data_IF_336832013850
#
_entry.id   IF_336832013850
#
_cell.length_a   1.000
_cell.length_b   1.000
_cell.length_c   1.000
_cell.angle_alpha   90.00
_cell.angle_beta   90.00
_cell.angle_gamma   90.00
#
_symmetry.space_group_name_H-M   'P 1'
#
loop_
_entity.id
_entity.type
_entity.pdbx_description
1 polymer ?
#
# COMPACT_ATOMS: atom_id res chain seq x y z
N UNK A 1 -18.96 -18.57 -19.05
CA UNK A 1 -19.71 -17.73 -18.93
C UNK A 1 -19.83 -16.48 -19.18
N UNK A 2 -21.33 -15.61 -19.61
CA UNK A 2 -21.17 -14.34 -20.15
C UNK A 2 -21.42 -14.15 -18.99
N UNK A 3 -21.07 -13.49 -17.57
CA UNK A 3 -21.77 -12.83 -16.86
C UNK A 3 -22.98 -11.86 -17.57
N UNK A 4 -24.19 -11.91 -17.23
CA UNK A 4 -25.09 -11.19 -17.73
C UNK A 4 -24.92 -9.39 -17.50
N UNK A 5 -24.82 -9.21 -18.61
CA UNK A 5 -25.07 -7.15 -18.48
C UNK A 5 -26.48 -6.90 -17.51
N UNK A 6 -27.41 -7.72 -17.06
CA UNK A 6 -28.42 -7.41 -16.12
C UNK A 6 -28.23 -6.88 -15.34
N UNK A 7 -26.61 -6.82 -14.63
CA UNK A 7 -26.65 -5.98 -12.99
C UNK A 7 -26.63 -4.46 -13.68
N UNK A 8 -26.40 -4.13 -14.98
CA UNK A 8 -25.92 -2.43 -15.27
C UNK A 8 -27.42 -2.07 -14.99
N UNK A 9 -28.53 -2.97 -15.57
CA UNK A 9 -29.87 -2.65 -15.81
C UNK A 9 -30.41 -2.63 -14.61
N UNK A 10 -29.69 -2.67 -13.34
CA UNK A 10 -31.10 -3.10 -11.93
C UNK A 10 -31.45 -1.30 -11.50
N UNK A 11 -32.89 -1.38 -11.37
CA UNK A 11 -33.35 0.35 -11.50
C UNK A 11 -32.94 0.56 -9.77
N UNK A 12 -32.64 2.12 -9.84
CA UNK A 12 -31.92 2.85 -8.99
C UNK A 12 -32.94 3.33 -7.76
N UNK A 13 -33.26 2.36 -6.65
CA UNK A 13 -34.46 2.72 -6.13
C UNK A 13 -33.59 2.83 -4.47
N UNK A 14 -33.39 4.07 -4.31
CA UNK A 14 -33.03 4.50 -3.04
C UNK A 14 -31.74 5.57 -2.70
N UNK A 15 -31.65 6.29 -1.51
CA UNK A 15 -30.52 7.12 -0.91
C UNK A 15 -29.46 6.64 -0.68
N UNK A 16 -29.26 5.02 -0.74
CA UNK A 16 -28.46 3.88 -0.52
C UNK A 16 -28.26 3.45 -1.77
N UNK A 17 -27.10 3.94 -2.73
CA UNK A 17 -27.14 3.31 -4.14
C UNK A 17 -26.45 2.75 -4.16
N UNK A 18 -25.75 1.43 -3.30
CA UNK A 18 -25.81 -0.09 -3.49
C UNK A 18 -26.69 -0.85 -3.36
N UNK A 19 -28.11 -0.44 -2.47
CA UNK A 19 -29.03 -1.43 -1.78
C UNK A 19 -29.80 -2.25 -3.10
N UNK A 20 -29.71 -2.08 -4.29
CA UNK A 20 -30.32 -2.91 -5.78
C UNK A 20 -29.37 -3.89 -5.92
N UNK A 21 -27.89 -3.94 -5.64
CA UNK A 21 -27.46 -4.93 -5.77
C UNK A 21 -27.66 -6.61 -4.80
N UNK A 22 -27.68 -7.35 -5.74
CA UNK A 22 -27.60 -8.51 -4.50
C UNK A 22 -26.72 -8.41 -3.66
N UNK A 23 -27.04 -9.10 -2.24
CA UNK A 23 -26.39 -8.87 -1.16
C UNK A 23 -27.31 -8.94 -0.04
N UNK A 24 -26.67 -9.45 1.30
CA UNK A 24 -27.13 -9.66 2.45
C UNK A 24 -26.56 -7.84 3.58
N UNK A 25 -27.16 -7.60 4.68
CA UNK A 25 -26.54 -7.15 5.53
C UNK A 25 -25.41 -7.47 6.78
N UNK A 26 -25.38 -8.85 6.40
CA UNK A 26 -24.32 -9.26 7.17
C UNK A 26 -25.10 -9.84 8.06
N UNK A 27 -24.61 -10.99 8.99
CA UNK A 27 -24.68 -11.93 10.16
C UNK A 27 -25.21 -11.14 11.29
N UNK A 28 -24.73 -9.99 11.45
CA UNK A 28 -25.09 -9.33 12.52
C UNK A 28 -25.14 -8.00 12.65
N UNK A 29 -26.57 -7.67 13.00
CA UNK A 29 -26.38 -6.21 13.52
C UNK A 29 -25.73 -5.11 13.96
N UNK A 30 -25.64 -4.29 12.81
CA UNK A 30 -24.58 -2.79 12.63
C UNK A 30 -22.98 -3.28 12.39
N UNK A 31 -22.52 -4.49 12.97
CA UNK A 31 -21.08 -5.25 12.53
C UNK A 31 -21.12 -5.77 11.46
N UNK A 32 -22.33 -6.16 10.61
CA UNK A 32 -22.42 -7.23 9.36
C UNK A 32 -21.65 -8.44 9.27
N UNK A 33 -20.36 -8.68 8.60
CA UNK A 33 -20.29 -9.83 8.69
C UNK A 33 -18.67 -9.36 9.04
N UNK A 34 -18.35 -8.66 9.86
CA UNK A 34 -17.23 -7.96 10.25
C UNK A 34 -16.25 -9.26 11.14
N UNK A 35 -16.96 -9.94 11.94
CA UNK A 35 -16.39 -11.21 12.08
C UNK A 35 -15.48 -11.97 11.72
N UNK A 36 -16.60 -12.33 10.45
CA UNK A 36 -16.48 -13.21 9.35
C UNK A 36 -15.39 -12.90 8.62
N UNK A 37 -15.05 -11.18 8.19
CA UNK A 37 -14.27 -10.83 7.00
C UNK A 37 -13.03 -10.59 7.78
N UNK A 38 -12.81 -10.57 9.32
CA UNK A 38 -11.34 -10.59 10.02
C UNK A 38 -10.69 -12.22 10.26
N UNK A 39 -11.46 -12.74 10.49
CA UNK A 39 -11.49 -14.12 10.51
C UNK A 39 -11.31 -15.83 9.57
N UNK A 40 -12.54 -15.26 8.41
CA UNK A 40 -12.61 -16.57 7.45
C UNK A 40 -13.10 -15.31 6.05
N UNK A 41 -12.16 -15.26 5.77
CA UNK A 41 -12.33 -14.07 4.31
C UNK A 41 -12.77 -14.55 3.58
N UNK A 42 -11.93 -16.08 3.53
CA UNK A 42 -11.81 -16.19 1.20
C UNK A 42 -13.38 -17.18 1.89
N UNK A 43 -13.74 -17.76 2.68
CA UNK A 43 -14.87 -18.37 3.40
C UNK A 43 -16.30 -17.48 3.01
N UNK A 44 -16.08 -16.20 3.52
CA UNK A 44 -17.02 -15.47 3.36
C UNK A 44 -17.00 -15.04 2.09
N UNK A 45 -16.22 -14.71 1.48
CA UNK A 45 -16.53 -14.39 -0.37
C UNK A 45 -16.98 -15.17 -1.00
N UNK A 46 -16.24 -16.59 -0.62
CA UNK A 46 -16.44 -17.98 -1.55
C UNK A 46 -18.14 -18.37 -1.17
N UNK A 47 -18.87 -17.98 -0.07
CA UNK A 47 -20.23 -18.09 0.17
C UNK A 47 -21.44 -16.95 -0.21
N UNK A 48 -20.55 -15.91 -0.48
CA UNK A 48 -21.80 -15.00 -0.87
C UNK A 48 -21.18 -15.29 -2.91
N UNK A 49 -20.11 -15.62 -3.52
CA UNK A 49 -20.27 -15.58 -4.14
C UNK A 49 -21.07 -16.44 -4.83
N UNK A 50 -20.99 -17.73 -4.30
CA UNK A 50 -22.15 -18.76 -4.62
C UNK A 50 -23.59 -18.31 -4.53
N UNK A 51 -23.76 -17.63 -2.99
CA UNK A 51 -25.54 -16.98 -3.03
C UNK A 51 -25.70 -16.04 -3.99
N UNK A 52 -24.33 -14.86 -4.66
CA UNK A 52 -25.19 -13.85 -5.06
C UNK A 52 -24.94 -13.37 -7.14
N UNK A 53 -23.50 -14.42 -6.84
CA UNK A 53 -22.99 -14.11 -8.13
C UNK A 53 -21.59 -13.36 -7.85
N UNK A 54 -21.10 -12.88 -9.13
CA UNK A 54 -19.86 -12.44 -9.10
C UNK A 54 -19.55 -11.10 -8.49
N UNK A 55 -20.88 -10.12 -8.48
CA UNK A 55 -21.00 -9.42 -7.98
C UNK A 55 -22.06 -8.96 -6.52
N UNK A 56 -21.65 -8.30 -5.76
CA UNK A 56 -22.43 -8.23 -4.43
C UNK A 56 -22.07 -6.97 -3.65
N UNK A 57 -23.35 -6.75 -2.55
CA UNK A 57 -22.98 -5.98 -1.92
C UNK A 57 -22.25 -6.37 -0.22
N UNK A 58 -21.47 -6.28 0.02
CA UNK A 58 -20.58 -6.74 1.29
C UNK A 58 -21.17 -5.70 2.67
N UNK A 59 -21.24 -5.51 3.82
CA UNK A 59 -21.33 -4.68 4.82
C UNK A 59 -20.51 -5.25 6.18
N UNK A 60 -18.86 -4.79 6.20
CA UNK A 60 -18.01 -5.48 7.03
C UNK A 60 -17.40 -4.26 7.48
N UNK A 61 -16.60 -4.25 8.90
CA UNK A 61 -15.94 -2.79 9.72
C UNK A 61 -16.71 -1.49 9.74
N UNK A 62 -18.18 -1.72 9.54
CA UNK A 62 -18.94 -0.74 9.68
C UNK A 62 -19.12 0.25 8.21
N UNK A 63 -18.37 -0.41 7.08
CA UNK A 63 -18.65 0.11 5.97
C UNK A 63 -19.72 -1.42 5.09
N UNK A 64 -20.03 -0.06 3.98
CA UNK A 64 -20.89 -0.62 2.73
C UNK A 64 -19.70 -0.84 1.62
N UNK A 65 -19.67 -1.99 1.03
CA UNK A 65 -18.76 -2.38 -0.55
C UNK A 65 -19.79 -3.10 -1.01
N UNK A 66 -19.17 -3.44 -2.30
CA UNK A 66 -19.14 -3.83 -3.61
C UNK A 66 -18.48 -4.63 -3.70
N UNK A 67 -18.23 -5.85 -3.57
CA UNK A 67 -17.67 -6.97 -3.94
C UNK A 67 -17.29 -7.50 -5.10
N UNK A 68 -16.45 -7.20 -5.95
CA UNK A 68 -15.99 -7.16 -7.22
C UNK A 68 -15.32 -8.09 -8.09
N UNK A 69 -15.68 -9.40 -8.59
CA UNK A 69 -15.28 -11.01 -8.49
C UNK A 69 -14.77 -11.40 -10.18
N UNK A 70 -13.98 -12.11 -10.64
CA UNK A 70 -14.04 -12.22 -11.61
C UNK A 70 -12.83 -11.26 -13.30
N UNK A 71 -12.68 -11.65 -14.06
CA UNK A 71 -11.31 -11.31 -14.45
C UNK A 71 -12.05 -9.76 -15.75
N UNK A 72 -13.08 -9.77 -15.58
CA UNK A 72 -14.15 -8.81 -16.28
C UNK A 72 -14.29 -7.51 -15.07
N UNK A 73 -14.52 -7.42 -14.02
CA UNK A 73 -14.98 -7.02 -12.94
C UNK A 73 -13.30 -6.49 -12.84
N UNK A 74 -11.78 -7.34 -12.64
CA UNK A 74 -10.90 -6.91 -12.58
C UNK A 74 -10.08 -5.86 -13.53
N UNK A 75 -10.81 -6.70 -14.66
CA UNK A 75 -10.32 -5.54 -16.14
C UNK A 75 -11.31 -3.96 -15.65
N UNK A 76 -11.97 -3.68 -15.46
CA UNK A 76 -13.10 -2.50 -15.21
C UNK A 76 -12.64 -1.99 -14.24
N UNK A 77 -11.99 -2.56 -12.99
CA UNK A 77 -11.07 -1.20 -12.35
C UNK A 77 -10.22 -1.23 -12.18
N UNK A 78 -9.18 -1.91 -12.96
CA UNK A 78 -7.96 -1.98 -13.07
C UNK A 78 -7.82 -0.75 -14.27
N UNK A 79 -7.93 -0.76 -15.81
CA UNK A 79 -8.13 -0.10 -16.59
C UNK A 79 -8.55 1.32 -16.56
N UNK A 80 -9.82 1.34 -15.18
CA UNK A 80 -10.97 2.28 -15.32
C UNK A 80 -10.99 3.71 -16.49
N UNK A 81 -10.96 3.16 -17.35
CA UNK A 81 -11.17 4.19 -18.61
C UNK A 81 -11.71 5.39 -18.31
N UNK A 82 -13.04 5.04 -17.91
CA UNK A 82 -13.76 5.82 -17.49
C UNK A 82 -13.78 7.28 -16.17
N UNK A 83 -11.95 6.63 -15.58
CA UNK A 83 -12.06 7.80 -14.83
C UNK A 83 -13.18 7.89 -13.49
N UNK A 84 -13.82 7.03 -13.38
CA UNK A 84 -15.14 6.60 -12.19
C UNK A 84 -14.60 6.22 -10.93
N UNK A 85 -13.62 5.35 -10.86
CA UNK A 85 -13.00 4.88 -9.91
C UNK A 85 -11.82 6.08 -8.85
N UNK A 86 -11.84 5.91 -7.46
CA UNK A 86 -11.00 6.56 -6.56
C UNK A 86 -9.92 6.22 -6.05
N UNK A 87 -9.02 5.71 -6.25
CA UNK A 87 -7.95 5.55 -5.23
C UNK A 87 -8.24 6.08 -3.88
N UNK A 88 -7.49 7.43 -4.29
CA UNK A 88 -7.81 8.43 -2.84
C UNK A 88 -9.15 7.92 -1.75
N UNK A 89 -10.55 7.94 -2.32
CA UNK A 89 -11.59 7.50 -1.31
C UNK A 89 -11.19 6.28 -0.83
N UNK A 90 -10.77 5.50 -1.57
CA UNK A 90 -10.53 3.99 -0.90
C UNK A 90 -9.50 3.87 0.12
N UNK A 91 -8.62 4.45 0.17
CA UNK A 91 -6.79 4.43 0.90
C UNK A 91 -7.10 5.34 1.61
N UNK A 92 -7.82 6.60 2.01
CA UNK A 92 -7.69 7.72 2.69
C UNK A 92 -7.99 6.96 3.94
N UNK A 93 -9.44 6.22 4.14
CA UNK A 93 -9.37 5.90 5.72
C UNK A 93 -8.69 4.28 6.10
N UNK A 94 -7.62 4.08 5.52
CA UNK A 94 -6.66 3.33 5.86
C UNK A 94 -5.16 4.02 5.89
N UNK A 95 -4.50 5.08 5.07
CA UNK A 95 -3.06 5.58 5.23
C UNK A 95 -3.34 6.81 5.16
N UNK A 96 -3.99 7.88 5.72
CA UNK A 96 -4.03 9.50 5.14
C UNK A 96 -3.64 9.85 6.55
N UNK A 97 -3.67 8.68 7.74
CA UNK A 97 -2.48 9.65 8.78
C UNK A 97 -1.36 9.17 9.31
N UNK A 98 -1.03 7.90 8.12
CA UNK A 98 0.14 6.86 8.21
C UNK A 98 1.25 8.00 7.01
N UNK A 99 0.58 7.65 5.86
CA UNK A 99 1.33 8.45 4.72
C UNK A 99 0.69 9.36 3.78
N UNK A 100 0.20 10.78 4.30
CA UNK A 100 -0.73 11.24 3.93
C UNK A 100 -0.08 12.28 2.56
N UNK A 101 -0.84 12.34 1.24
CA UNK A 101 -0.48 12.65 0.64
C UNK A 101 0.41 11.57 -0.41
N UNK A 102 0.97 10.36 0.30
CA UNK A 102 1.02 9.21 -0.75
C UNK A 102 0.65 9.49 -2.21
N UNK A 103 1.14 8.73 -3.42
CA UNK A 103 0.49 8.49 -4.32
C UNK A 103 -0.55 7.51 -4.45
N UNK A 104 -0.66 6.64 -3.63
CA UNK A 104 -2.26 5.77 -3.42
C UNK A 104 -3.17 6.87 -3.04
N UNK A 105 -2.86 7.83 -2.52
CA UNK A 105 -4.34 9.02 -2.20
C UNK A 105 -4.28 10.30 -2.96
N UNK A 106 -3.57 9.53 -4.18
CA UNK A 106 -4.00 10.77 -5.72
C UNK A 106 -4.87 9.84 -6.60
N UNK A 107 -5.62 10.94 -7.17
CA UNK A 107 -6.82 10.34 -8.13
C UNK A 107 -6.30 11.44 -9.54
N UNK A 108 -6.52 10.74 -10.63
CA UNK A 108 -6.49 10.84 -12.17
C UNK A 108 -5.32 11.47 -12.44
N UNK A 109 -5.50 13.02 -12.48
CA UNK A 109 -4.36 14.16 -13.11
C UNK A 109 -3.28 14.06 -11.98
N UNK A 110 -3.43 14.33 -10.89
CA UNK A 110 -2.42 14.71 -9.63
C UNK A 110 -1.73 13.23 -9.55
N UNK A 111 -2.52 12.27 -9.44
CA UNK A 111 -1.96 10.97 -9.53
C UNK A 111 -0.93 10.58 -10.83
N UNK A 112 -1.38 10.71 -11.57
CA UNK A 112 -0.67 10.98 -13.48
C UNK A 112 0.81 11.95 -13.03
N UNK A 113 0.65 13.20 -12.64
CA UNK A 113 1.38 14.24 -12.90
C UNK A 113 2.77 13.37 -11.49
N UNK A 114 2.21 12.75 -10.41
CA UNK A 114 3.08 12.56 -9.10
C UNK A 114 3.90 11.19 -9.54
N UNK A 115 3.12 10.26 -10.12
CA UNK A 115 3.52 9.27 -11.02
C UNK A 115 4.60 9.24 -12.01
N UNK A 116 4.33 10.40 -12.74
CA UNK A 116 5.42 10.10 -14.20
C UNK A 116 6.72 10.75 -13.55
N UNK A 117 6.70 11.69 -12.44
CA UNK A 117 7.96 12.21 -11.35
C UNK A 117 8.85 10.85 -10.83
N UNK A 118 7.86 10.14 -10.90
CA UNK A 118 8.64 8.71 -9.64
C UNK A 118 9.23 7.50 -10.28
N UNK A 119 8.32 7.88 -11.99
CA UNK A 119 8.95 6.72 -13.01
C UNK A 119 10.79 7.21 -13.43
N UNK A 120 11.01 8.65 -13.26
CA UNK A 120 12.02 8.79 -13.27
C UNK A 120 13.33 8.10 -12.38
N UNK A 121 13.10 7.77 -11.11
CA UNK A 121 13.58 6.89 -10.52
C UNK A 121 13.63 5.13 -10.96
N UNK A 122 12.68 4.75 -11.90
CA UNK A 122 12.56 3.64 -12.12
C UNK A 122 13.23 3.71 -13.72
N UNK A 123 14.17 4.23 -14.29
CA UNK A 123 14.58 4.08 -15.61
C UNK A 123 15.41 3.04 -15.94
N UNK A 124 15.86 2.64 -17.05
CA UNK A 124 16.87 1.39 -16.81
C UNK A 124 18.07 1.27 -15.86
N UNK A 125 19.20 3.01 -15.99
CA UNK A 125 20.19 2.65 -15.75
C UNK A 125 20.10 3.14 -13.87
N UNK A 126 18.96 3.78 -13.56
CA UNK A 126 18.54 3.89 -12.11
C UNK A 126 18.40 2.06 -11.42
N UNK A 127 18.03 1.56 -12.26
CA UNK A 127 17.47 -0.03 -12.02
C UNK A 127 18.66 -1.03 -11.74
N UNK A 128 19.60 -0.42 -12.70
CA UNK A 128 20.76 -1.05 -13.11
C UNK A 128 21.78 -0.95 -11.78
N UNK A 129 21.62 0.10 -11.25
CA UNK A 129 22.59 0.80 -10.00
C UNK A 129 21.90 0.25 -8.94
N UNK A 130 20.58 -0.15 -9.29
CA UNK A 130 20.22 -0.61 -7.44
C UNK A 130 20.22 -2.41 -7.67
N UNK A 131 20.45 -3.19 -8.49
CA UNK A 131 20.56 -4.06 -8.87
C UNK A 131 22.20 -4.41 -8.65
N UNK A 132 23.27 -3.33 -8.91
CA UNK A 132 24.73 -3.50 -8.57
C UNK A 132 25.11 -3.56 -7.20
N UNK A 133 24.19 -2.50 -6.37
CA UNK A 133 24.18 -2.53 -5.18
C UNK A 133 23.43 -3.35 -3.99
N UNK A 134 22.37 -4.07 -4.25
CA UNK A 134 21.17 -5.19 -4.17
C UNK A 134 22.25 -6.36 -3.73
N UNK A 135 22.90 -6.94 -5.35
CA UNK A 135 23.49 -8.17 -5.26
C UNK A 135 24.27 -8.72 -4.30
N UNK A 136 25.13 -7.98 -4.19
CA UNK A 136 26.48 -8.58 -3.31
C UNK A 136 26.25 -8.36 -2.00
N UNK A 137 24.82 -7.48 -1.23
CA UNK A 137 24.30 -7.58 0.05
C UNK A 137 23.21 -8.53 -0.09
N UNK A 138 22.70 -9.34 -0.96
CA UNK A 138 21.76 -10.52 -0.84
C UNK A 138 22.42 -12.03 -1.23
N UNK A 139 23.86 -11.78 -1.74
CA UNK A 139 24.92 -12.45 -1.41
C UNK A 139 25.27 -13.43 0.14
N UNK A 140 25.52 -11.99 0.45
CA UNK A 140 26.49 -11.94 1.94
C UNK A 140 25.69 -12.68 3.01
N UNK A 141 24.01 -11.72 2.62
CA UNK A 141 22.93 -12.23 3.84
C UNK A 141 22.16 -13.23 3.64
N UNK A 142 22.34 -13.62 2.41
CA UNK A 142 22.20 -15.25 2.30
C UNK A 142 23.09 -16.21 2.49
N UNK A 143 24.54 -16.38 2.88
CA UNK A 143 25.81 -16.61 3.21
C UNK A 143 25.55 -16.90 4.52
N UNK A 144 25.08 -15.80 5.59
CA UNK A 144 25.09 -15.71 6.97
C UNK A 144 23.91 -16.61 7.07
N UNK A 145 23.15 -17.05 6.69
CA UNK A 145 22.21 -18.15 7.16
C UNK A 145 22.59 -19.37 7.50
N UNK A 146 21.78 -19.56 8.49
CA UNK A 146 22.28 -20.98 9.27
C UNK A 146 22.24 -22.06 8.48
N UNK A 147 23.26 -23.09 8.68
CA UNK A 147 23.22 -23.88 7.46
C UNK A 147 23.26 -25.00 7.81
N UNK A 148 23.64 -25.42 9.17
CA UNK A 148 23.05 -26.72 10.22
C UNK A 148 22.33 -26.40 11.19
N UNK A 149 21.49 -25.81 11.09
CA UNK A 149 20.44 -25.85 12.04
C UNK A 149 18.96 -25.19 11.61
N UNK A 150 17.50 -25.34 12.11
CA UNK A 150 16.61 -25.35 12.03
C UNK A 150 16.36 -24.06 12.19
N UNK A 151 16.01 -22.64 10.95
CA UNK A 151 15.42 -21.71 11.55
C UNK A 151 13.99 -21.38 10.68
N UNK A 152 13.97 -19.96 11.07
CA UNK A 152 12.47 -19.60 10.32
C UNK A 152 13.09 -18.48 9.15
N UNK A 153 13.21 -19.58 8.15
CA UNK A 153 13.10 -18.71 6.56
C UNK A 153 12.36 -17.50 6.59
N UNK A 154 11.00 -17.58 7.00
CA UNK A 154 10.07 -16.40 6.57
C UNK A 154 10.78 -14.91 7.22
N UNK A 155 11.29 -15.11 8.85
CA UNK A 155 11.75 -14.12 9.35
C UNK A 155 13.28 -13.79 8.96
N UNK A 156 13.49 -14.78 8.66
CA UNK A 156 15.38 -14.01 8.29
C UNK A 156 15.62 -13.27 6.89
N UNK A 157 14.75 -14.01 5.81
CA UNK A 157 14.17 -13.24 4.74
C UNK A 157 13.56 -11.95 4.57
N UNK A 158 12.73 -11.60 5.40
CA UNK A 158 12.05 -10.21 5.71
C UNK A 158 13.09 -9.48 6.40
N UNK A 159 14.03 -10.01 7.31
CA UNK A 159 14.90 -8.64 7.69
C UNK A 159 16.01 -8.43 6.79
N UNK A 160 16.52 -9.79 5.91
CA UNK A 160 17.62 -9.22 4.73
C UNK A 160 16.99 -8.53 4.02
N UNK A 161 15.32 -8.99 3.17
CA UNK A 161 15.12 -7.87 2.60
C UNK A 161 14.66 -6.36 3.12
N UNK A 162 14.06 -6.29 3.94
CA UNK A 162 13.99 -4.91 4.95
C UNK A 162 15.86 -4.09 5.04
N UNK A 163 16.34 -4.67 5.21
CA UNK A 163 17.84 -3.93 5.44
C UNK A 163 18.81 -3.73 4.01
N UNK A 164 18.05 -4.44 2.60
CA UNK A 164 18.68 -4.22 1.20
C UNK A 164 17.74 -3.24 0.85
N UNK A 165 16.15 -3.24 1.18
CA UNK A 165 15.29 -2.19 0.59
C UNK A 165 15.79 -0.81 1.48
N UNK A 166 15.97 -0.74 2.60
CA UNK A 166 16.49 0.46 3.86
C UNK A 166 17.62 1.52 2.21
N UNK A 167 18.49 0.30 2.31
CA UNK A 167 19.59 0.69 1.76
C UNK A 167 19.92 0.97 0.24
N UNK A 168 18.77 0.39 -0.62
CA UNK A 168 18.69 0.39 -2.17
C UNK A 168 17.23 2.01 -2.20
N UNK A 169 16.79 2.04 -1.24
CA UNK A 169 15.72 3.42 -1.48
C UNK A 169 16.35 4.07 -0.86
N UNK A 170 17.01 4.23 0.55
CA UNK A 170 17.40 5.40 1.90
C UNK A 170 18.35 5.73 1.39
N UNK A 171 19.03 4.91 1.05
CA UNK A 171 20.87 5.05 0.78
C UNK A 171 21.50 4.99 2.17
N UNK A 172 20.70 4.40 3.27
CA UNK A 172 21.53 4.26 4.71
C UNK A 172 22.36 2.61 4.85
N UNK A 173 22.95 3.03 5.33
CA UNK A 173 24.05 1.74 5.63
C UNK A 173 23.27 0.83 7.08
N UNK A 174 23.92 -0.12 7.03
CA UNK A 174 23.30 -0.91 8.28
C UNK A 174 23.80 -0.56 9.36
N UNK A 175 22.91 -0.49 10.11
CA UNK A 175 23.14 -0.36 11.75
C UNK A 175 21.88 0.49 12.32
N UNK A 176 22.45 1.45 13.43
CA UNK A 176 21.15 1.81 14.30
C UNK A 176 19.74 2.55 13.48
N UNK A 177 20.38 3.82 12.75
CA UNK A 177 19.35 4.64 11.99
C UNK A 177 19.18 3.62 10.84
N UNK A 178 19.13 2.51 10.10
CA UNK A 178 18.74 1.78 9.55
C UNK A 178 17.54 0.55 9.85
N UNK A 179 17.66 -0.11 11.02
CA UNK A 179 17.32 -0.36 12.30
C UNK A 179 15.82 0.26 12.50
N UNK A 180 15.89 1.80 13.12
CA UNK A 180 15.24 2.36 13.72
C UNK A 180 13.65 2.68 12.25
N UNK A 181 14.46 2.75 10.82
CA UNK A 181 13.64 2.98 9.62
C UNK A 181 12.85 2.11 9.28
N UNK A 182 13.48 0.67 9.43
CA UNK A 182 12.81 -0.94 9.32
C UNK A 182 11.71 -0.73 10.34
N UNK A 183 12.08 -0.40 11.66
CA UNK A 183 10.57 -0.41 12.58
C UNK A 183 9.78 0.58 12.52
N UNK A 184 10.30 1.95 12.08
CA UNK A 184 9.05 2.62 11.73
C UNK A 184 8.48 2.30 10.86
N UNK A 185 8.96 1.89 9.50
CA UNK A 185 7.96 1.18 8.55
C UNK A 185 7.04 -0.23 8.87
N UNK A 186 7.91 -0.77 9.39
CA UNK A 186 7.09 -1.82 9.83
C UNK A 186 5.81 -1.88 11.17
N UNK A 187 5.81 -1.06 12.34
CA UNK A 187 4.97 -0.18 12.71
C UNK A 187 3.93 0.56 11.76
N UNK A 188 4.20 1.32 11.05
CA UNK A 188 3.34 2.18 10.11
C UNK A 188 2.35 1.23 9.60
N UNK A 189 2.94 -0.33 8.57
CA UNK A 189 2.35 -0.87 7.49
C UNK A 189 1.56 -2.05 8.91
N UNK A 190 1.66 -2.19 9.72
CA UNK A 190 1.05 -2.87 10.60
C UNK A 190 -0.27 -2.10 11.22
N UNK A 191 0.14 -1.00 11.53
CA UNK A 191 -0.65 0.38 12.06
C UNK A 191 -2.12 0.31 10.80
N UNK A 192 -2.11 0.29 9.01
CA UNK A 192 -2.79 0.63 8.04
C UNK A 192 -3.90 -0.62 8.30
N UNK A 193 -3.58 -1.74 9.35
CA UNK A 193 -4.46 -3.06 9.24
C UNK A 193 -4.61 -2.93 10.64
N UNK A 194 -4.71 -1.93 11.34
CA UNK A 194 -5.46 -1.63 13.01
C UNK A 194 -6.88 -1.77 12.52
N UNK A 195 -7.90 -2.18 13.59
CA UNK A 195 -9.22 -2.55 13.02
C UNK A 195 -9.41 -0.65 14.02
N UNK A 196 -8.75 -0.96 15.30
CA UNK A 196 -9.28 0.69 16.40
C UNK A 196 -7.74 1.20 15.46
N UNK A 197 -8.25 2.23 15.43
CA UNK A 197 -7.43 3.68 15.18
C UNK A 197 -7.39 4.50 15.99
N UNK A 198 -7.40 4.26 17.05
CA UNK A 198 -7.07 5.43 18.43
C UNK A 198 -5.52 6.07 18.71
N UNK A 199 -5.69 6.98 18.83
CA UNK A 199 -3.84 7.15 19.19
C UNK A 199 -3.95 6.95 20.90
N UNK A 200 -3.57 5.96 21.27
CA UNK A 200 -3.88 5.65 22.62
C UNK A 200 -2.69 4.87 23.17
N UNK A 201 -1.37 4.80 23.95
CA UNK A 201 -0.09 4.62 24.15
C UNK A 201 -0.66 3.05 23.96
N UNK A 202 0.62 2.10 23.60
CA UNK A 202 0.93 0.64 23.38
C UNK A 202 0.27 0.11 22.78
N UNK A 203 -1.48 0.97 21.73
CA UNK A 203 -1.85 0.15 20.64
C UNK A 203 -0.77 0.03 19.31
N UNK A 204 -1.17 -0.76 18.18
CA UNK A 204 -0.25 -0.78 17.11
C UNK A 204 -0.66 0.36 16.25
N UNK A 205 -1.75 1.36 16.74
CA UNK A 205 -2.03 2.04 15.43
C UNK A 205 -1.30 3.68 16.30
N UNK A 206 -0.68 3.70 17.47
CA UNK A 206 0.21 4.41 18.35
C UNK A 206 1.06 4.38 17.66
N UNK A 207 2.03 3.24 17.90
CA UNK A 207 2.97 2.25 17.14
C UNK A 207 3.09 3.05 15.66
N UNK A 208 2.59 3.06 14.80
CA UNK A 208 2.64 3.21 13.35
C UNK A 208 2.46 4.75 13.31
N UNK A 209 1.86 5.62 14.07
CA UNK A 209 1.85 6.93 14.25
C UNK A 209 3.16 7.30 14.76
N UNK A 210 3.85 7.02 15.60
CA UNK A 210 5.20 6.99 16.05
C UNK A 210 6.35 6.18 14.65
N UNK A 211 5.91 5.31 14.04
CA UNK A 211 6.32 5.05 12.90
C UNK A 211 6.90 6.01 11.91
N UNK A 212 5.60 6.65 11.59
CA UNK A 212 5.79 7.73 10.06
C UNK A 212 6.67 8.84 11.04
N UNK A 213 6.68 9.05 12.19
CA UNK A 213 7.30 10.20 12.86
C UNK A 213 8.76 10.37 12.27
N UNK A 214 8.97 9.01 12.29
CA UNK A 214 10.51 8.30 12.55
C UNK A 214 11.11 8.59 10.91
N UNK A 215 10.29 8.03 10.09
CA UNK A 215 10.39 8.14 8.70
C UNK A 215 10.33 9.64 8.67
N UNK A 216 9.65 10.42 9.02
CA UNK A 216 9.46 11.84 8.07
C UNK A 216 11.08 12.29 9.03
N UNK A 217 11.12 12.13 10.05
CA UNK A 217 12.26 13.30 10.43
C UNK A 217 13.76 12.32 9.95
N UNK A 218 13.75 11.25 9.74
CA UNK A 218 14.64 10.61 8.51
C UNK A 218 14.79 11.20 7.56
N UNK A 219 13.82 11.67 6.54
CA UNK A 219 13.95 12.27 5.03
C UNK A 219 14.04 13.69 5.56
N UNK A 220 13.80 14.33 6.50
CA UNK A 220 14.21 16.00 7.03
C UNK A 220 15.24 15.96 7.05
N UNK A 221 15.99 15.28 7.56
CA UNK A 221 17.23 15.09 7.92
C UNK A 221 17.92 15.23 7.28
N UNK A 222 17.94 14.05 6.27
CA UNK A 222 18.75 13.97 4.44
C UNK A 222 18.65 14.67 3.60
N UNK A 223 17.22 15.25 3.26
CA UNK A 223 16.70 15.71 2.18
C UNK A 223 18.03 16.57 1.62
N UNK A 224 18.29 17.74 2.00
CA UNK A 224 19.54 18.60 1.78
C UNK A 224 20.88 18.08 1.24
N UNK A 225 20.90 17.26 2.23
CA UNK A 225 22.32 16.19 1.72
C UNK A 225 22.23 15.49 0.54
N UNK A 226 21.00 14.81 0.21
CA UNK A 226 20.60 14.37 -1.03
C UNK A 226 20.13 15.20 -1.96
N UNK A 227 19.66 16.38 -2.15
CA UNK A 227 19.42 17.55 -2.74
C UNK A 227 21.11 17.86 -3.48
N UNK A 228 22.18 17.92 -2.58
CA UNK A 228 23.56 18.53 -2.88
C UNK A 228 24.32 17.33 -3.29
N UNK A 229 24.14 16.36 -3.01
CA UNK A 229 25.00 15.28 -4.09
C UNK A 229 24.21 14.23 -4.71
N UNK A 230 24.16 13.94 -5.82
CA UNK A 230 23.34 12.69 -6.38
C UNK A 230 24.21 11.18 -5.90
N UNK A 231 23.37 10.51 -5.73
CA UNK A 231 23.74 8.68 -5.69
C UNK A 231 22.76 8.12 -5.75
N UNK A 232 23.14 6.90 -6.20
CA UNK A 232 22.53 5.47 -6.78
C UNK A 232 21.13 5.30 -5.82
N UNK A 233 20.98 6.04 -4.93
CA UNK A 233 19.96 5.18 -4.13
C UNK A 233 18.35 6.10 -4.39
N UNK A 234 17.21 5.60 -4.57
CA UNK A 234 16.03 6.34 -4.98
C UNK A 234 15.35 7.27 -4.21
N UNK A 235 16.39 7.62 -3.31
CA UNK A 235 15.53 8.65 -2.45
C UNK A 235 16.38 9.79 -2.99
N UNK A 236 17.88 9.40 -3.19
CA UNK A 236 18.51 10.41 -4.22
C UNK A 236 18.18 10.85 -5.49
N UNK A 237 17.64 9.64 -6.03
CA UNK A 237 16.56 9.92 -7.42
C UNK A 237 15.81 10.69 -7.28
N UNK A 238 15.21 10.46 -6.64
CA UNK A 238 13.91 11.15 -6.44
C UNK A 238 13.80 12.31 -5.97
N UNK A 239 14.76 13.27 -4.90
CA UNK A 239 15.10 14.67 -4.86
C UNK A 239 15.57 15.42 -6.51
N UNK A 240 16.18 14.60 -7.23
CA UNK A 240 16.71 15.04 -8.82
C UNK A 240 16.21 14.97 -9.73
N UNK A 241 14.73 14.13 -9.93
CA UNK A 241 13.33 14.23 -10.43
C UNK A 241 12.94 15.31 -11.01
N UNK A 242 12.90 15.69 -12.00
CA UNK A 242 11.68 16.63 -12.63
C UNK A 242 10.74 16.40 -13.43
N UNK A 243 10.11 17.54 -13.54
CA UNK A 243 8.43 17.12 -14.07
C UNK A 243 8.90 17.52 -15.84
N UNK A 244 7.70 17.32 -16.25
CA UNK A 244 7.93 17.92 -17.56
C UNK A 244 8.62 19.45 -18.29
N UNK A 245 8.18 20.06 -17.14
CA UNK A 245 8.65 21.46 -17.18
C UNK A 245 9.95 21.59 -16.90
N UNK A 246 10.96 20.56 -16.34
CA UNK A 246 12.05 20.71 -15.72
C UNK A 246 12.13 21.17 -14.48
N UNK A 247 10.79 21.03 -13.42
CA UNK A 247 11.11 21.59 -12.25
C UNK A 247 10.93 20.77 -11.58
N UNK A 248 11.97 20.71 -10.36
CA UNK A 248 11.91 19.63 -9.18
C UNK A 248 11.03 19.62 -8.51
N UNK A 249 10.43 18.69 -7.50
CA UNK A 249 9.63 18.55 -6.37
C UNK A 249 10.03 19.73 -5.19
N UNK A 250 9.36 20.35 -4.74
CA UNK A 250 9.70 21.05 -3.51
C UNK A 250 9.68 19.59 -2.11
N UNK A 251 10.30 20.67 -1.25
CA UNK A 251 10.40 19.46 0.16
C UNK A 251 9.10 18.93 0.94
N UNK A 252 8.41 19.52 0.35
CA UNK A 252 6.93 19.52 0.82
C UNK A 252 5.93 18.22 0.52
N UNK A 253 6.15 17.95 -1.31
CA UNK A 253 6.24 17.32 -2.08
C UNK A 253 6.42 15.51 -1.64
#
# INVERSE_FOLDING_TARGET
>A
MKASADYLNLPRKSTDKILHLPGDNGKMPVLGDTVEFLTDYLGLVSRKHKLYGPIFRNNALLQRSVALLGPEANELVLKDSDKIFSSKKAWDPILDKLFPDGLMLRDFDEHRFHRRILQAAFKKDALQGYLDDMNPRMRDGVAAFPKNAEFGFKDSIKSLLLDVAAQVFMGVKMGEEADAINKGFLHAMEASMAVVKLPIPGTTWQKGLNGRKTLKNFIEKHIEAKRATESSDFFSQFCHAKDEDGNELSNEA
#
